data_IF_568403947985
#
_entry.id   IF_568403947985
#
_cell.length_a   1.000
_cell.length_b   1.000
_cell.length_c   1.000
_cell.angle_alpha   90.00
_cell.angle_beta   90.00
_cell.angle_gamma   90.00
#
_symmetry.space_group_name_H-M   'P 1'
#
loop_
_entity.id
_entity.type
_entity.pdbx_description
1 polymer ?
#
# COMPACT_ATOMS: atom_id res chain seq x y z
N UNK A 1 9.95 3.54 17.42
CA UNK A 1 10.68 4.38 16.11
C UNK A 1 10.96 5.89 16.62
N UNK A 2 12.67 6.09 15.81
CA UNK A 2 12.63 7.82 15.95
C UNK A 2 12.93 7.91 14.30
N UNK A 3 12.61 9.36 14.33
CA UNK A 3 12.45 9.81 12.84
C UNK A 3 13.62 9.52 11.89
N UNK A 4 13.41 8.87 10.68
CA UNK A 4 15.18 8.15 9.80
C UNK A 4 14.61 6.41 10.15
N UNK A 5 14.04 6.32 11.26
CA UNK A 5 13.91 4.59 11.52
C UNK A 5 13.20 4.05 9.56
N UNK A 6 13.82 2.99 9.25
CA UNK A 6 13.03 2.88 7.89
C UNK A 6 12.35 0.72 8.31
N UNK A 7 11.25 0.86 7.75
CA UNK A 7 10.28 -1.06 7.72
C UNK A 7 10.38 -0.83 6.68
N UNK A 8 10.98 -2.43 6.59
CA UNK A 8 10.30 -3.09 5.18
C UNK A 8 9.19 -4.32 5.52
N UNK A 9 8.23 -4.03 4.58
CA UNK A 9 6.70 -4.92 4.77
C UNK A 9 7.02 -6.14 3.54
N UNK A 10 6.54 -7.32 3.39
CA UNK A 10 6.61 -8.30 2.74
C UNK A 10 5.09 -8.10 1.62
N UNK A 11 4.56 -7.18 1.39
CA UNK A 11 3.37 -7.13 0.96
C UNK A 11 2.51 -7.99 1.74
N UNK A 12 1.52 -8.27 0.80
CA UNK A 12 0.32 -9.27 1.69
C UNK A 12 0.71 -10.22 2.96
N UNK A 13 2.08 -10.49 2.70
CA UNK A 13 2.75 -11.43 3.84
C UNK A 13 3.12 -10.64 4.83
N UNK A 14 2.96 -9.46 5.44
CA UNK A 14 2.79 -8.23 6.56
C UNK A 14 1.43 -7.76 6.98
N UNK A 15 0.85 -7.98 7.46
CA UNK A 15 -0.16 -7.54 8.38
C UNK A 15 0.37 -6.59 9.53
N UNK A 16 0.02 -5.43 9.35
CA UNK A 16 0.55 -4.27 9.91
C UNK A 16 -1.23 -3.25 10.37
N UNK A 17 -0.52 -2.69 11.67
CA UNK A 17 -1.10 -2.10 11.92
C UNK A 17 -1.04 -0.43 12.76
N UNK A 18 -1.62 0.69 12.59
CA UNK A 18 -0.95 1.35 13.62
C UNK A 18 -1.93 2.09 14.51
N UNK A 19 -1.33 2.48 16.05
CA UNK A 19 -2.31 3.54 16.86
C UNK A 19 -2.26 4.66 16.30
N UNK A 20 -4.05 5.57 16.61
CA UNK A 20 -4.10 6.83 16.62
C UNK A 20 -2.68 7.77 16.98
N UNK A 21 -2.33 9.13 16.43
CA UNK A 21 -1.96 9.96 16.85
C UNK A 21 -2.41 10.61 18.23
N UNK A 22 -1.98 10.77 19.14
CA UNK A 22 -2.36 11.42 20.29
C UNK A 22 -1.71 12.18 21.05
N UNK A 23 -0.51 12.33 20.25
CA UNK A 23 0.74 13.72 20.74
C UNK A 23 0.45 14.57 19.89
N UNK A 24 1.73 15.94 20.83
CA UNK A 24 1.92 16.90 20.02
C UNK A 24 2.50 16.91 19.04
N UNK A 25 3.13 16.24 18.36
CA UNK A 25 4.12 16.59 16.95
C UNK A 25 3.56 15.45 15.88
N UNK A 26 3.18 15.80 14.53
CA UNK A 26 3.06 14.78 13.87
C UNK A 26 3.80 13.51 13.90
N UNK A 27 3.32 12.57 12.90
CA UNK A 27 4.27 11.88 12.73
C UNK A 27 4.05 11.18 10.83
N UNK A 28 5.24 12.76 10.31
CA UNK A 28 5.54 12.16 8.99
C UNK A 28 6.11 10.73 8.66
N UNK A 29 5.52 10.33 7.33
CA UNK A 29 5.61 9.23 6.80
C UNK A 29 6.12 9.18 5.47
N UNK A 30 7.28 8.23 4.97
CA UNK A 30 7.29 8.51 3.39
C UNK A 30 6.91 7.10 3.16
N UNK A 31 6.20 6.53 2.53
CA UNK A 31 5.48 5.56 1.94
C UNK A 31 5.88 5.28 0.84
N UNK A 32 6.73 4.21 0.24
CA UNK A 32 7.47 3.41 -1.41
C UNK A 32 6.99 2.40 -1.63
N UNK A 33 6.58 1.96 -2.61
CA UNK A 33 5.90 0.52 -3.06
C UNK A 33 6.40 0.25 -3.94
N UNK A 34 7.00 -1.26 -3.85
CA UNK A 34 7.82 -1.69 -5.15
C UNK A 34 6.93 -2.68 -5.66
N UNK A 35 6.91 -3.18 -6.94
CA UNK A 35 6.83 -4.07 -7.45
C UNK A 35 7.88 -4.55 -8.32
N UNK A 36 7.78 -6.29 -8.25
CA UNK A 36 9.18 -7.09 -8.82
C UNK A 36 9.07 -7.24 -10.31
N UNK A 37 7.40 -6.71 -10.95
CA UNK A 37 7.86 -6.61 -12.34
C UNK A 37 7.06 -5.56 -12.81
N UNK A 38 7.76 -4.95 -14.17
CA UNK A 38 6.59 -4.08 -14.89
C UNK A 38 5.31 -4.63 -14.99
N UNK A 39 4.42 -3.65 -14.62
CA UNK A 39 3.19 -4.22 -15.21
C UNK A 39 2.20 -4.66 -14.20
N UNK A 40 2.89 -5.08 -12.95
CA UNK A 40 2.35 -5.28 -12.03
C UNK A 40 1.54 -4.51 -10.94
N UNK A 41 0.42 -3.78 -10.91
CA UNK A 41 0.01 -3.38 -9.97
C UNK A 41 -1.10 -3.46 -8.45
N UNK A 42 -0.75 -2.22 -7.61
CA UNK A 42 -1.75 -2.62 -6.27
C UNK A 42 -3.42 -2.78 -7.31
N UNK A 43 -4.21 -2.88 -6.01
CA UNK A 43 -5.84 -2.66 -6.19
C UNK A 43 -5.60 -1.00 -6.22
N UNK A 44 -6.39 -0.30 -7.24
CA UNK A 44 -6.86 0.89 -7.62
C UNK A 44 -7.65 1.32 -6.55
N UNK A 45 -8.73 0.94 -5.64
CA UNK A 45 -9.08 1.52 -4.38
C UNK A 45 -7.94 2.16 -3.62
N UNK A 46 -7.32 1.19 -2.91
CA UNK A 46 -6.36 0.86 -2.52
C UNK A 46 -4.75 2.22 -2.72
N UNK A 47 -4.67 2.13 -4.18
CA UNK A 47 -3.53 3.15 -4.57
C UNK A 47 -4.14 4.25 -3.84
N UNK A 48 -5.58 4.65 -4.23
CA UNK A 48 -6.56 5.88 -4.07
C UNK A 48 -6.48 6.58 -2.73
N UNK A 49 -7.00 5.26 -1.91
CA UNK A 49 -6.44 5.08 -0.58
C UNK A 49 -5.26 5.72 0.51
N UNK A 50 -4.30 5.15 -0.38
CA UNK A 50 -3.07 5.13 0.04
C UNK A 50 -2.03 6.70 -0.31
N UNK A 51 -2.37 7.50 -1.78
CA UNK A 51 -1.94 8.41 -2.24
C UNK A 51 -2.71 9.07 -2.70
N UNK A 52 -4.03 8.75 -2.81
CA UNK A 52 -4.98 10.19 -3.10
C UNK A 52 -5.34 10.00 -4.53
N UNK A 53 -4.75 9.43 -5.50
CA UNK A 53 -4.69 9.07 -7.12
C UNK A 53 -4.30 8.15 -7.38
N UNK A 54 -4.64 7.43 -8.66
CA UNK A 54 -4.66 5.90 -8.99
C UNK A 54 -4.36 6.42 -10.85
N UNK A 55 -3.62 5.86 -11.63
CA UNK A 55 -3.23 5.47 -13.11
C UNK A 55 -4.14 4.79 -14.10
N UNK A 56 -4.76 4.85 -15.18
CA UNK A 56 -5.72 4.31 -15.64
C UNK A 56 -5.14 2.93 -16.02
N UNK A 57 -4.04 2.58 -16.05
CA UNK A 57 -4.03 1.18 -16.33
C UNK A 57 -4.14 0.25 -14.99
N UNK A 58 -4.41 0.85 -13.36
CA UNK A 58 -4.25 0.46 -12.33
C UNK A 58 -5.76 -0.23 -12.79
N UNK A 59 -6.87 0.84 -13.40
CA UNK A 59 -8.31 0.87 -13.05
C UNK A 59 -8.67 -0.35 -13.78
N UNK A 60 -8.32 -0.09 -15.04
CA UNK A 60 -8.36 -1.16 -15.94
C UNK A 60 -7.74 -2.57 -15.84
N UNK A 61 -6.97 -3.13 -14.96
CA UNK A 61 -6.45 -4.28 -14.16
C UNK A 61 -7.02 -4.90 -13.25
N UNK A 62 -7.90 -3.85 -12.52
CA UNK A 62 -8.80 -4.49 -11.39
C UNK A 62 -9.75 -4.80 -11.95
N UNK A 63 -10.75 -4.81 -13.08
CA UNK A 63 -11.71 -5.52 -13.92
C UNK A 63 -11.36 -6.86 -13.99
N UNK A 64 -9.91 -7.04 -14.29
CA UNK A 64 -9.54 -8.72 -15.03
C UNK A 64 -8.95 -9.11 -13.78
N UNK A 65 -8.83 -9.05 -12.28
CA UNK A 65 -8.46 -9.51 -10.97
C UNK A 65 -8.86 -10.88 -10.87
N UNK A 66 -8.24 -11.73 -11.38
CA UNK A 66 -8.53 -13.37 -10.57
C UNK A 66 -7.58 -13.89 -10.01
N UNK A 67 -8.16 -13.62 -8.54
CA UNK A 67 -7.01 -13.84 -7.66
C UNK A 67 -6.70 -15.65 -7.18
N UNK A 68 -6.18 -16.48 -7.21
CA UNK A 68 -5.92 -17.85 -7.13
C UNK A 68 -6.37 -18.22 -5.36
N UNK A 69 -6.14 -17.36 -4.09
CA UNK A 69 -5.73 -17.71 -3.21
C UNK A 69 -6.97 -16.95 -1.87
N UNK A 70 -8.20 -16.64 -2.51
CA UNK A 70 -9.09 -16.21 -2.02
C UNK A 70 -8.58 -15.44 -0.44
N UNK A 71 -7.76 -14.66 -0.26
CA UNK A 71 -7.26 -13.31 0.62
C UNK A 71 -8.13 -12.25 0.22
N UNK A 72 -7.93 -11.38 1.11
CA UNK A 72 -8.49 -10.20 1.14
C UNK A 72 -6.97 -9.16 1.18
N UNK A 73 -7.01 -8.33 0.25
CA UNK A 73 -5.81 -7.08 0.63
C UNK A 73 -6.33 -6.77 1.73
#
# INVERSE_FOLDING_TARGET
MKAGDLQYFLGRFSLHQVTRNTGTTDRLLLVQSFAVKPGMYGSSYRVKDLYGWCQSEEEALEENKVRADGLLD
#
